data_IF_866537849073
#
_entry.id   IF_866537849073
#
_cell.length_a   1.000
_cell.length_b   1.000
_cell.length_c   1.000
_cell.angle_alpha   90.00
_cell.angle_beta   90.00
_cell.angle_gamma   90.00
#
_symmetry.space_group_name_H-M   'P 1'
#
loop_
_entity.id
_entity.type
_entity.pdbx_description
1 polymer ?
#
# COMPACT_ATOMS: atom_id res chain seq x y z
N UNK A 1 -7.62 12.86 1.74
CA UNK A 1 -7.41 11.76 1.59
C UNK A 1 -7.87 10.93 2.86
N UNK A 2 -8.46 9.54 2.08
CA UNK A 2 -9.15 8.53 3.48
C UNK A 2 -7.69 8.08 4.48
N UNK A 3 -8.28 8.27 5.56
CA UNK A 3 -6.59 8.28 6.38
C UNK A 3 -6.40 6.44 6.33
N UNK A 4 -5.66 6.14 6.42
CA UNK A 4 -5.07 4.73 6.79
C UNK A 4 -5.04 4.76 8.38
N UNK A 5 -5.77 3.84 8.87
CA UNK A 5 -5.85 3.18 10.02
C UNK A 5 -4.75 2.17 10.75
N UNK A 6 -4.19 2.70 11.88
CA UNK A 6 -3.17 2.12 12.67
C UNK A 6 -3.23 0.51 12.60
N UNK A 7 -4.45 -0.35 12.42
CA UNK A 7 -3.89 -1.72 12.23
C UNK A 7 -3.35 -1.65 10.85
N UNK A 8 -3.61 -1.26 10.07
CA UNK A 8 -3.57 -1.46 8.39
C UNK A 8 -1.81 -1.36 8.23
N UNK A 9 -1.52 0.21 9.11
CA UNK A 9 0.25 0.39 8.71
C UNK A 9 0.90 -0.80 9.73
N UNK A 10 0.62 -1.14 11.18
CA UNK A 10 0.98 -2.16 12.04
C UNK A 10 1.20 -3.61 11.12
N UNK A 11 0.43 -3.75 10.58
CA UNK A 11 0.47 -5.24 10.00
C UNK A 11 1.22 -5.08 9.12
N UNK A 12 1.94 -4.20 7.78
CA UNK A 12 2.66 -4.12 7.40
C UNK A 12 4.04 -3.76 7.76
N UNK A 13 4.01 -2.90 8.71
CA UNK A 13 5.13 -3.09 9.27
C UNK A 13 5.47 -4.32 9.97
N UNK A 14 4.88 -5.51 10.52
CA UNK A 14 4.84 -6.86 10.92
C UNK A 14 5.54 -7.27 9.53
N UNK A 15 4.80 -7.53 8.21
CA UNK A 15 5.21 -8.13 7.22
C UNK A 15 6.74 -7.67 7.06
N UNK A 16 7.42 -6.54 6.71
CA UNK A 16 8.63 -5.82 6.41
C UNK A 16 9.50 -6.34 7.53
N UNK A 17 9.16 -6.36 8.58
CA UNK A 17 9.90 -7.07 9.94
C UNK A 17 10.25 -8.14 9.90
N UNK A 18 9.02 -9.10 9.03
CA UNK A 18 9.68 -10.79 8.96
C UNK A 18 10.82 -10.79 8.44
N UNK A 19 11.24 -12.01 9.17
CA UNK A 19 12.67 -13.03 8.22
C UNK A 19 12.54 -12.70 6.87
N UNK A 20 11.48 -13.30 6.34
CA UNK A 20 11.05 -13.06 4.70
C UNK A 20 11.50 -11.82 4.65
N UNK A 21 10.75 -11.11 5.27
CA UNK A 21 10.46 -9.24 4.69
C UNK A 21 12.39 -8.81 4.81
N UNK A 22 13.11 -9.20 5.53
CA UNK A 22 14.63 -9.15 6.19
C UNK A 22 15.23 -9.50 5.18
N UNK A 23 15.45 -10.46 4.91
CA UNK A 23 16.22 -11.35 3.86
C UNK A 23 15.53 -10.97 2.07
N UNK A 24 14.58 -10.06 2.14
CA UNK A 24 13.72 -9.69 0.57
C UNK A 24 14.35 -8.40 0.27
N UNK A 25 14.36 -7.17 1.31
CA UNK A 25 14.52 -6.57 1.17
C UNK A 25 15.81 -5.70 1.13
N UNK A 26 16.63 -4.92 -0.06
CA UNK A 26 17.38 -4.14 -0.02
C UNK A 26 16.86 -2.70 0.26
N UNK A 27 17.47 -2.20 1.71
CA UNK A 27 17.03 -0.71 2.46
C UNK A 27 17.27 0.14 0.83
N UNK A 28 16.78 1.30 0.73
CA UNK A 28 16.86 2.66 -0.22
C UNK A 28 16.59 3.45 0.57
N UNK A 29 17.37 4.10 0.33
CA UNK A 29 17.30 5.79 1.29
C UNK A 29 15.74 6.57 0.73
N UNK A 30 15.42 7.02 1.64
CA UNK A 30 13.99 8.04 1.80
C UNK A 30 12.80 7.11 1.01
N UNK A 31 13.17 5.89 0.87
CA UNK A 31 11.61 4.90 0.33
C UNK A 31 10.84 4.33 1.98
N UNK A 32 9.47 4.93 1.69
CA UNK A 32 8.63 5.00 2.65
C UNK A 32 8.73 3.39 3.27
N UNK A 33 8.88 1.99 2.99
CA UNK A 33 9.18 0.54 3.16
C UNK A 33 10.70 0.56 4.07
N UNK A 34 11.76 1.42 3.72
CA UNK A 34 12.99 1.18 4.20
C UNK A 34 12.68 2.25 6.00
N UNK A 35 12.40 3.07 6.05
CA UNK A 35 11.61 4.35 6.62
C UNK A 35 11.20 3.35 7.79
N UNK A 36 10.46 2.59 7.55
CA UNK A 36 9.25 1.67 8.53
C UNK A 36 10.03 1.01 8.91
N UNK A 37 10.74 0.13 8.32
CA UNK A 37 11.91 -0.76 9.00
C UNK A 37 12.46 -0.96 10.72
N UNK A 38 13.02 0.86 10.28
CA UNK A 38 13.65 1.13 11.30
C UNK A 38 12.87 2.00 12.71
N UNK A 39 11.48 2.16 12.21
CA UNK A 39 10.89 3.04 12.81
C UNK A 39 10.53 3.13 14.23
N UNK A 40 10.92 3.42 15.26
CA UNK A 40 10.05 3.13 16.95
C UNK A 40 8.59 3.60 16.69
N UNK A 41 8.80 5.10 15.98
CA UNK A 41 7.15 5.36 15.83
C UNK A 41 6.79 5.54 14.66
N UNK A 42 5.95 4.18 14.38
CA UNK A 42 5.39 3.52 13.24
C UNK A 42 4.35 4.35 12.43
N UNK A 43 3.36 4.87 13.13
CA UNK A 43 2.24 5.81 13.15
C UNK A 43 2.58 6.97 12.26
N UNK A 44 3.81 8.08 12.82
CA UNK A 44 4.46 8.98 12.63
C UNK A 44 5.29 9.01 11.36
N UNK A 45 6.00 7.94 11.25
CA UNK A 45 6.83 7.67 10.14
C UNK A 45 5.96 7.67 9.29
N UNK A 46 4.94 6.81 8.77
CA UNK A 46 3.76 6.46 8.22
C UNK A 46 3.46 7.70 7.17
N UNK A 47 2.73 8.87 8.76
CA UNK A 47 2.13 10.02 8.33
C UNK A 47 2.94 10.98 7.73
N UNK A 48 4.58 11.11 8.33
CA UNK A 48 5.28 12.22 7.91
C UNK A 48 5.96 11.86 5.94
N UNK A 49 6.12 10.70 6.05
CA UNK A 49 6.53 9.63 4.61
C UNK A 49 5.41 9.49 3.64
N UNK A 50 4.30 9.05 4.01
CA UNK A 50 3.71 8.88 2.87
C UNK A 50 3.40 10.21 2.40
N UNK A 51 3.26 9.81 0.67
CA UNK A 51 2.90 10.75 -0.48
C UNK A 51 1.92 12.10 -0.47
N UNK A 52 2.08 13.20 0.47
CA UNK A 52 1.03 14.28 0.36
C UNK A 52 0.55 14.71 -0.84
N UNK A 53 1.13 14.90 -1.86
CA UNK A 53 0.71 15.49 -3.21
C UNK A 53 -0.85 14.75 -3.90
N UNK A 54 -1.00 13.69 -3.82
CA UNK A 54 -2.10 13.33 -4.11
C UNK A 54 -3.42 13.65 -4.34
N UNK A 55 -4.19 13.89 -5.32
CA UNK A 55 -5.53 14.17 -5.49
C UNK A 55 -5.93 13.19 -4.32
N UNK A 56 -7.33 13.83 -3.62
CA UNK A 56 -8.09 13.28 -2.98
C UNK A 56 -9.15 11.91 -4.17
N UNK A 57 -9.13 10.68 -3.78
CA UNK A 57 -10.31 9.87 -4.18
C UNK A 57 -11.40 10.62 -4.81
N UNK A 58 -12.03 11.28 -3.95
CA UNK A 58 -13.27 11.47 -4.26
C UNK A 58 -13.23 12.91 -5.42
N UNK A 59 -11.93 13.39 -5.30
CA UNK A 59 -11.50 14.97 -6.64
C UNK A 59 -11.63 13.77 -7.58
N UNK A 60 -10.82 12.62 -7.59
CA UNK A 60 -10.24 11.81 -8.85
C UNK A 60 -11.89 11.61 -9.21
N UNK A 61 -12.54 10.75 -8.60
CA UNK A 61 -13.94 10.10 -9.27
C UNK A 61 -14.71 11.32 -9.84
N UNK A 62 -15.02 12.34 -8.96
CA UNK A 62 -16.05 13.33 -9.27
C UNK A 62 -15.13 13.94 -10.73
N UNK A 63 -14.00 13.91 -10.90
CA UNK A 63 -13.08 14.68 -12.12
C UNK A 63 -13.31 13.53 -13.26
N UNK A 64 -13.74 12.55 -13.56
CA UNK A 64 -13.66 10.82 -14.10
C UNK A 64 -15.50 10.88 -14.66
N UNK A 65 -16.50 10.56 -13.25
CA UNK A 65 -17.94 10.96 -13.67
C UNK A 65 -17.85 12.50 -14.85
N UNK A 66 -17.80 13.38 -14.29
CA UNK A 66 -17.87 14.56 -15.47
C UNK A 66 -17.96 14.21 -16.75
N UNK A 67 -16.86 12.99 -17.49
CA UNK A 67 -16.51 12.84 -18.89
C UNK A 67 -17.11 11.51 -19.23
N UNK A 68 -17.17 10.51 -18.27
CA UNK A 68 -17.44 9.13 -18.45
C UNK A 68 -18.74 8.47 -17.57
N UNK A 69 -19.07 7.72 -17.86
CA UNK A 69 -20.24 7.09 -16.86
C UNK A 69 -19.26 5.70 -16.20
N UNK A 70 -19.47 6.16 -14.78
CA UNK A 70 -18.57 4.94 -14.23
C UNK A 70 -19.70 4.14 -13.57
N UNK A 71 -18.78 2.83 -14.30
CA UNK A 71 -19.75 1.43 -14.07
C UNK A 71 -19.45 1.32 -12.23
N UNK A 72 -18.19 1.02 -11.39
CA UNK A 72 -17.79 0.14 -10.84
C UNK A 72 -16.67 1.18 -10.19
N UNK A 73 -16.24 1.08 -8.63
CA UNK A 73 -15.47 1.99 -8.59
C UNK A 73 -14.68 0.28 -7.17
N UNK A 74 -13.52 0.11 -6.33
CA UNK A 74 -13.25 -1.00 -5.89
C UNK A 74 -11.99 -0.30 -4.77
N UNK A 75 -12.15 -0.75 -3.75
CA UNK A 75 -10.39 -0.74 -3.19
C UNK A 75 -10.32 -1.52 -3.35
N UNK A 76 -8.39 -1.65 -3.96
CA UNK A 76 -7.95 -2.75 -3.78
C UNK A 76 -6.44 -2.88 -3.51
N UNK A 77 -5.71 -4.18 -3.27
CA UNK A 77 -4.32 -3.86 -2.59
C UNK A 77 -3.43 -3.30 -3.12
N UNK A 78 -2.49 -2.78 -2.50
CA UNK A 78 -2.04 -1.74 -3.17
C UNK A 78 -0.16 -0.98 -2.06
N UNK A 79 -0.05 -2.08 -0.89
CA UNK A 79 0.75 -1.74 -0.23
C UNK A 79 2.39 -2.70 -0.80
N UNK A 80 1.80 -3.50 -1.90
CA UNK A 80 3.05 -3.64 -2.60
C UNK A 80 3.60 -2.72 -3.48
N UNK A 81 3.01 -1.96 -3.40
CA UNK A 81 4.10 -0.46 -4.46
C UNK A 81 5.30 0.31 -3.72
N UNK A 82 4.82 -0.27 -2.26
CA UNK A 82 5.85 0.58 -1.28
C UNK A 82 7.10 -0.84 -1.15
N UNK A 83 6.92 -1.87 -2.05
CA UNK A 83 7.96 -3.08 -1.93
C UNK A 83 8.62 -2.63 -2.87
N UNK A 84 8.08 -2.84 -4.11
CA UNK A 84 9.01 -2.25 -5.37
C UNK A 84 9.90 -2.09 -5.48
N UNK A 85 10.18 -0.99 -5.14
CA UNK A 85 11.26 -0.05 -4.91
C UNK A 85 12.65 -0.43 -4.15
N UNK A 86 12.02 -1.41 -2.98
CA UNK A 86 13.30 -2.03 -2.02
C UNK A 86 13.68 -3.13 -2.54
N UNK A 87 12.69 -3.93 -3.38
CA UNK A 87 13.35 -5.53 -3.00
C UNK A 87 14.39 -5.67 -3.89
N UNK A 88 15.31 -6.98 -3.69
CA UNK A 88 16.23 -7.15 -4.30
C UNK A 88 15.40 -7.89 -5.68
N UNK A 89 16.48 -8.25 -6.84
CA UNK A 89 15.88 -8.79 -8.22
C UNK A 89 15.94 -10.61 -8.02
N UNK A 90 15.24 -11.17 -6.95
CA UNK A 90 15.52 -12.23 -7.04
C UNK A 90 13.84 -13.07 -6.56
N UNK A 91 13.67 -14.54 -6.92
CA UNK A 91 12.51 -15.30 -6.74
C UNK A 91 12.44 -15.12 -5.42
N UNK A 92 12.77 -15.47 -4.24
CA UNK A 92 12.42 -14.88 -2.88
C UNK A 92 12.08 -13.63 -2.65
N UNK A 93 12.64 -12.60 -3.37
CA UNK A 93 11.61 -11.45 -3.39
C UNK A 93 10.58 -10.83 -3.96
N UNK A 94 10.18 -12.13 -5.26
CA UNK A 94 9.41 -11.88 -6.07
C UNK A 94 8.12 -13.03 -5.19
N UNK A 95 8.14 -13.45 -4.51
CA UNK A 95 7.40 -14.22 -3.69
C UNK A 95 7.07 -13.53 -2.16
N UNK A 96 7.70 -12.86 -1.91
CA UNK A 96 7.18 -12.48 -1.05
C UNK A 96 6.55 -11.12 -1.32
N UNK A 97 6.61 -10.49 -2.23
CA UNK A 97 5.65 -9.00 -2.80
C UNK A 97 4.08 -10.04 -3.20
N UNK A 98 4.37 -11.14 -3.16
CA UNK A 98 2.77 -11.61 -4.05
C UNK A 98 2.72 -12.06 -2.56
N UNK A 99 3.09 -12.40 -1.65
CA UNK A 99 2.45 -13.12 -0.22
C UNK A 99 1.82 -11.73 0.23
N UNK A 100 2.74 -10.69 0.45
CA UNK A 100 2.32 -9.51 1.35
C UNK A 100 0.75 -9.14 0.20
N UNK A 101 1.15 -8.83 -1.03
CA UNK A 101 -0.29 -8.69 -1.63
C UNK A 101 -1.81 -9.90 -1.56
N UNK A 102 -1.14 -11.28 -1.26
CA UNK A 102 -2.19 -11.92 -0.71
C UNK A 102 -3.23 -11.88 0.42
N UNK A 103 -2.00 -11.36 1.64
CA UNK A 103 -2.54 -11.41 2.52
C UNK A 103 -3.00 -10.16 2.70
N UNK A 104 -2.84 -9.06 1.86
CA UNK A 104 -3.52 -7.21 2.30
C UNK A 104 -4.75 -7.80 1.62
N UNK A 105 -5.19 -8.59 0.22
CA UNK A 105 -6.39 -9.20 0.22
C UNK A 105 -7.37 -9.17 0.78
N UNK A 106 -6.90 -10.81 1.31
CA UNK A 106 -7.42 -11.66 2.64
C UNK A 106 -7.79 -10.67 3.93
N UNK A 107 -7.15 -9.67 4.42
CA UNK A 107 -7.34 -8.86 5.34
C UNK A 107 -8.33 -8.11 5.07
N UNK A 108 -8.04 -7.13 3.80
CA UNK A 108 -9.23 -6.45 3.17
C UNK A 108 -10.35 -6.61 2.98
N UNK A 109 -10.69 -7.96 2.73
CA UNK A 109 -11.75 -9.10 2.54
C UNK A 109 -13.02 -8.67 3.78
N UNK A 110 -12.04 -9.61 4.72
CA UNK A 110 -12.31 -9.52 6.14
C UNK A 110 -13.22 -8.34 6.81
N UNK A 111 -12.25 -6.96 6.48
CA UNK A 111 -12.63 -5.69 7.38
C UNK A 111 -11.39 -5.43 8.31
N UNK A 112 -10.54 -6.58 8.30
CA UNK A 112 -8.83 -6.08 9.42
C UNK A 112 -8.44 -5.15 9.01
N UNK A 113 -8.19 -4.92 7.46
CA UNK A 113 -7.15 -3.55 7.41
C UNK A 113 -8.17 -2.90 6.11
N UNK A 114 -7.67 -1.37 5.89
CA UNK A 114 -8.19 -0.51 4.59
C UNK A 114 -7.13 -0.91 3.90
N UNK A 115 -7.78 -1.48 2.55
CA UNK A 115 -7.31 -1.25 1.39
C UNK A 115 -6.94 0.24 0.88
N UNK A 116 -5.80 0.60 0.47
CA UNK A 116 -5.79 2.24 0.15
C UNK A 116 -5.86 2.15 -1.86
N UNK A 117 -5.70 1.09 -2.59
CA UNK A 117 -5.70 1.09 -3.95
C UNK A 117 -7.12 1.39 -4.48
N UNK A 118 -7.14 2.12 -4.90
CA UNK A 118 -8.38 2.32 -5.70
C UNK A 118 -8.24 2.31 -7.12
N UNK A 119 -9.37 1.35 -7.96
CA UNK A 119 -9.68 1.23 -9.25
C UNK A 119 -10.89 1.57 -9.80
N UNK A 120 -11.18 2.76 -10.51
CA UNK A 120 -12.58 2.96 -11.07
C UNK A 120 -12.28 1.94 -12.27
N UNK A 121 -13.80 1.56 -13.20
CA UNK A 121 -13.97 1.28 -14.16
C UNK A 121 -14.75 2.60 -14.80
N UNK A 122 -14.74 3.00 -15.84
CA UNK A 122 -15.62 3.92 -16.65
C UNK A 122 -15.49 3.71 -18.15
N UNK A 123 -16.69 4.34 -19.06
CA UNK A 123 -17.00 4.05 -20.05
C UNK A 123 -17.38 5.49 -21.06
N UNK A 124 -17.25 5.75 -22.04
CA UNK A 124 -17.46 6.86 -23.03
C UNK A 124 -19.40 6.72 -23.42
#
# INVERSE_FOLDING_TARGET
MEEVDEATVHWFVKALRSEQGKASINPIADQLATKLLSASDVMQTWRRNRAHDLHSFAAMNEAIAARFVVRETQSVPYFYRYLVPVLATTSQAASFIDEVFQQESVLGERGEIVLLGRRIVAFL
#
